data_IF_705126237725
#
_entry.id   IF_705126237725
#
_cell.length_a   1.000
_cell.length_b   1.000
_cell.length_c   1.000
_cell.angle_alpha   90.00
_cell.angle_beta   90.00
_cell.angle_gamma   90.00
#
_symmetry.space_group_name_H-M   'P 1'
#
loop_
_entity.id
_entity.type
_entity.pdbx_description
1 polymer ?
#
# COMPACT_ATOMS: atom_id res chain seq x y z
N UNK A 1 40.42 -41.36 21.15
CA UNK A 1 39.40 -41.34 20.60
C UNK A 1 38.68 -40.18 21.33
N UNK A 2 39.32 -38.85 20.25
CA UNK A 2 38.51 -37.61 20.48
C UNK A 2 37.25 -37.32 19.94
N UNK A 3 35.96 -37.07 20.59
CA UNK A 3 35.04 -36.70 19.72
C UNK A 3 35.18 -35.65 19.12
N UNK A 4 34.91 -35.06 18.09
CA UNK A 4 34.80 -33.61 17.35
C UNK A 4 33.16 -33.36 17.80
N UNK A 5 32.80 -32.21 18.77
CA UNK A 5 31.83 -31.99 18.51
C UNK A 5 31.57 -31.03 18.10
N UNK A 6 31.14 -31.07 16.19
CA UNK A 6 30.74 -30.58 15.50
C UNK A 6 29.53 -29.38 15.54
N UNK A 7 29.57 -28.08 16.14
CA UNK A 7 29.08 -27.06 16.46
C UNK A 7 28.35 -26.48 15.10
N UNK A 8 27.33 -26.98 14.54
CA UNK A 8 26.67 -26.11 12.91
C UNK A 8 26.35 -24.80 13.54
N UNK A 9 26.98 -23.76 13.16
CA UNK A 9 26.66 -22.27 12.99
C UNK A 9 25.11 -22.36 12.96
N UNK A 10 24.18 -21.84 13.67
CA UNK A 10 22.58 -21.60 13.07
C UNK A 10 22.89 -20.17 13.42
N UNK A 11 23.48 -19.50 12.85
CA UNK A 11 23.03 -17.87 11.81
C UNK A 11 23.65 -17.69 10.69
N UNK A 12 22.76 -18.45 9.96
CA UNK A 12 22.46 -17.67 8.86
C UNK A 12 21.65 -16.30 8.63
N UNK A 13 22.26 -15.51 9.12
CA UNK A 13 21.75 -13.67 8.93
C UNK A 13 21.04 -13.87 7.79
N UNK A 14 20.06 -13.19 7.41
CA UNK A 14 19.19 -12.96 6.26
C UNK A 14 20.66 -11.67 5.24
N UNK A 15 20.49 -12.30 4.03
CA UNK A 15 21.08 -11.43 3.59
C UNK A 15 20.74 -9.86 3.58
N UNK A 16 21.35 -8.93 3.10
CA UNK A 16 20.84 -7.43 2.59
C UNK A 16 19.44 -7.61 1.57
N UNK A 17 19.66 -8.33 0.78
CA UNK A 17 18.51 -8.22 -0.16
C UNK A 17 17.27 -9.18 0.18
N UNK A 18 17.37 -10.03 1.47
CA UNK A 18 15.98 -10.19 1.67
C UNK A 18 15.36 -9.55 2.94
N UNK A 19 16.45 -8.86 3.70
CA UNK A 19 16.12 -7.98 4.32
C UNK A 19 15.09 -6.49 3.98
N UNK A 20 15.66 -6.05 2.61
CA UNK A 20 15.39 -5.08 1.88
C UNK A 20 13.93 -5.56 1.50
N UNK A 21 13.44 -7.23 0.48
CA UNK A 21 12.39 -7.67 0.72
C UNK A 21 11.36 -8.01 1.25
N UNK A 22 11.68 -7.52 2.34
CA UNK A 22 10.97 -8.00 3.47
C UNK A 22 10.07 -6.75 3.91
N UNK A 23 11.01 -5.42 3.99
CA UNK A 23 11.38 -4.38 4.40
C UNK A 23 10.06 -3.52 3.30
N UNK A 24 10.30 -4.10 2.05
CA UNK A 24 9.02 -3.88 0.98
C UNK A 24 7.93 -4.23 1.45
N UNK A 25 7.67 -5.52 1.95
CA UNK A 25 6.46 -6.29 2.00
C UNK A 25 5.67 -5.58 3.18
N UNK A 26 6.85 -4.98 3.91
CA UNK A 26 6.10 -4.70 5.06
C UNK A 26 5.57 -3.49 5.21
N UNK A 27 6.14 -2.66 4.27
CA UNK A 27 5.47 -1.36 3.99
C UNK A 27 3.86 -1.16 3.36
N UNK A 28 3.93 -2.11 2.36
CA UNK A 28 2.58 -2.47 1.63
C UNK A 28 1.78 -3.13 2.78
N UNK A 29 1.83 -3.70 3.28
CA UNK A 29 0.67 -4.74 4.60
C UNK A 29 0.66 -3.36 5.36
N UNK A 30 1.54 -2.38 6.10
CA UNK A 30 1.21 -1.32 6.76
C UNK A 30 0.26 -0.60 6.25
N UNK A 31 0.53 -0.42 4.56
CA UNK A 31 -0.40 0.46 3.92
C UNK A 31 -1.77 0.29 4.63
N UNK A 32 -2.33 -1.25 4.20
CA UNK A 32 -3.73 -1.40 4.69
C UNK A 32 -4.00 -1.75 6.11
N UNK A 33 -3.31 -1.87 6.71
CA UNK A 33 -3.81 -1.82 8.27
C UNK A 33 -3.62 -0.17 8.98
N UNK A 34 -3.22 0.29 8.36
CA UNK A 34 -3.22 1.96 8.83
C UNK A 34 -4.57 2.43 7.93
N UNK A 35 -4.91 2.30 6.77
CA UNK A 35 -6.15 2.65 6.04
C UNK A 35 -7.15 2.22 6.59
N UNK A 36 -7.24 1.27 7.44
CA UNK A 36 -8.07 0.35 7.95
C UNK A 36 -8.25 0.87 9.16
N UNK A 37 -7.34 1.10 9.78
CA UNK A 37 -7.50 1.98 11.73
C UNK A 37 -7.56 3.42 11.28
N UNK A 38 -7.62 3.95 10.69
CA UNK A 38 -8.01 5.09 9.97
C UNK A 38 -6.60 6.32 10.49
N UNK A 39 -5.45 5.43 10.69
CA UNK A 39 -4.04 6.31 10.67
C UNK A 39 -3.41 6.64 10.02
N UNK A 40 -3.86 7.89 9.21
CA UNK A 40 -3.69 8.58 8.47
C UNK A 40 -2.44 8.95 8.44
N UNK A 41 -1.63 10.07 9.25
CA UNK A 41 -0.09 10.54 9.90
C UNK A 41 0.57 9.29 9.69
N UNK A 42 0.22 8.58 10.04
CA UNK A 42 1.19 7.25 10.27
C UNK A 42 1.27 6.62 8.62
N UNK A 43 0.00 6.58 7.70
CA UNK A 43 0.16 6.15 6.52
C UNK A 43 0.74 6.74 5.42
N UNK A 44 0.63 8.37 6.39
CA UNK A 44 1.66 9.62 5.37
C UNK A 44 3.03 9.51 5.29
N UNK A 45 3.50 8.65 6.62
CA UNK A 45 5.00 8.83 6.85
C UNK A 45 5.85 7.77 6.00
N UNK A 46 4.98 6.97 5.12
CA UNK A 46 5.06 5.59 4.48
C UNK A 46 5.99 5.81 3.13
N UNK A 47 5.47 7.47 2.93
CA UNK A 47 5.91 7.90 1.57
C UNK A 47 6.92 8.52 1.60
N UNK A 48 7.90 8.56 0.74
CA UNK A 48 8.67 9.82 0.14
C UNK A 48 8.83 11.20 0.69
N UNK A 49 9.53 12.11 0.97
CA UNK A 49 9.33 13.54 0.81
C UNK A 49 8.53 13.98 -0.69
N UNK A 50 9.06 13.73 -1.41
CA UNK A 50 8.93 13.79 -2.98
C UNK A 50 7.56 12.89 -3.68
N UNK A 51 7.44 11.40 -2.52
CA UNK A 51 6.39 10.46 -3.05
C UNK A 51 4.72 11.55 -3.07
N UNK A 52 4.22 10.45 -4.26
CA UNK A 52 2.98 10.66 -4.62
C UNK A 52 1.55 9.42 -4.66
N UNK A 53 1.03 9.79 -4.43
CA UNK A 53 -0.35 8.84 -4.65
C UNK A 53 -1.62 8.60 -6.05
N UNK A 54 -2.00 8.16 -6.45
CA UNK A 54 -2.45 8.49 -7.69
C UNK A 54 -3.89 6.95 -7.59
N UNK A 55 -4.90 7.24 -7.94
CA UNK A 55 -6.19 6.22 -7.89
C UNK A 55 -6.43 6.08 -8.97
N UNK A 56 -6.77 4.97 -9.80
CA UNK A 56 -6.70 5.27 -11.36
C UNK A 56 -7.84 4.02 -11.79
N UNK A 57 -8.10 3.91 -13.01
CA UNK A 57 -8.98 2.90 -13.52
C UNK A 57 -8.45 2.82 -14.84
N UNK A 58 -8.93 1.64 -15.91
CA UNK A 58 -8.83 1.68 -17.11
C UNK A 58 -10.60 1.84 -17.42
N UNK A 59 -10.66 2.51 -18.65
CA UNK A 59 -12.29 2.57 -19.36
C UNK A 59 -11.95 1.60 -20.52
N UNK A 60 -12.46 0.67 -20.71
CA UNK A 60 -12.37 -0.37 -22.23
C UNK A 60 -13.00 -0.01 -23.31
N UNK A 61 -13.82 1.36 -22.58
CA UNK A 61 -15.30 1.55 -23.50
C UNK A 61 -14.69 2.86 -24.45
N UNK A 62 -13.62 3.90 -23.40
CA UNK A 62 -13.29 4.91 -24.63
C UNK A 62 -10.80 4.72 -24.53
N UNK A 63 -10.96 3.63 -23.56
CA UNK A 63 -9.95 2.53 -24.22
C UNK A 63 -8.48 3.89 -23.48
N UNK A 64 -9.02 4.27 -22.41
CA UNK A 64 -7.78 5.31 -21.59
C UNK A 64 -7.85 5.11 -20.66
N UNK A 65 -6.84 5.20 -19.58
CA UNK A 65 -7.02 5.43 -17.90
C UNK A 65 -7.72 6.88 -17.65
N UNK A 66 -8.34 6.72 -16.66
CA UNK A 66 -8.99 7.95 -15.88
C UNK A 66 -8.33 7.61 -14.39
N UNK A 67 -7.96 8.97 -14.25
CA UNK A 67 -7.17 8.88 -13.04
C UNK A 67 -8.61 10.15 -12.18
N UNK A 68 -8.60 9.53 -11.19
CA UNK A 68 -9.46 9.81 -10.05
C UNK A 68 -9.10 10.49 -9.43
N UNK A 69 -8.08 10.41 -8.67
CA UNK A 69 -6.87 10.92 -7.68
C UNK A 69 -5.53 10.72 -8.20
N UNK A 70 -4.89 12.15 -7.85
CA UNK A 70 -3.36 12.21 -8.07
C UNK A 70 -3.28 13.37 -7.22
N UNK A 71 -2.59 13.38 -6.31
CA UNK A 71 -1.81 14.13 -5.34
C UNK A 71 -0.21 13.58 -4.86
N UNK A 72 0.50 14.62 -4.42
CA UNK A 72 1.62 14.55 -3.93
C UNK A 72 1.88 14.39 -2.90
N UNK A 73 2.65 14.20 -1.70
CA UNK A 73 2.86 14.05 -0.27
C UNK A 73 2.01 14.65 0.80
N UNK A 74 2.12 16.73 0.29
CA UNK A 74 1.87 17.46 1.01
C UNK A 74 0.34 17.81 0.58
N UNK A 75 -0.37 17.86 -0.42
CA UNK A 75 -1.82 17.78 -0.97
C UNK A 75 -2.49 16.70 -0.29
N UNK A 76 -1.87 15.95 -0.41
CA UNK A 76 -2.23 14.12 0.62
C UNK A 76 -2.83 14.26 1.56
N UNK A 77 -1.44 14.55 2.68
CA UNK A 77 -1.43 15.13 4.00
C UNK A 77 -2.66 15.89 4.20
N UNK A 78 -2.96 17.42 3.45
CA UNK A 78 -3.86 18.61 3.75
C UNK A 78 -5.40 17.88 3.38
N UNK A 79 -5.66 16.95 2.23
CA UNK A 79 -6.68 16.50 2.47
C UNK A 79 -6.97 15.19 3.40
N UNK A 80 -6.49 14.61 4.10
CA UNK A 80 -6.27 14.07 4.96
C UNK A 80 -6.65 14.47 6.39
N UNK A 81 -5.93 15.63 6.83
CA UNK A 81 -5.87 16.22 7.37
C UNK A 81 -7.34 17.06 7.53
N UNK A 82 -7.87 17.47 6.61
CA UNK A 82 -9.62 17.65 6.38
C UNK A 82 -10.53 16.82 6.32
N UNK A 83 -10.16 15.64 6.33
CA UNK A 83 -11.44 14.40 6.28
C UNK A 83 -12.30 14.14 7.75
N UNK A 84 -11.80 14.67 9.10
CA UNK A 84 -12.67 14.51 9.93
C UNK A 84 -13.68 15.75 9.89
N UNK A 85 -13.72 16.78 8.68
CA UNK A 85 -14.56 17.73 8.71
C UNK A 85 -15.90 17.78 7.71
N UNK A 86 -15.73 16.08 6.74
CA UNK A 86 -16.60 16.12 5.83
C UNK A 86 -17.26 15.01 6.20
N UNK A 87 -19.02 14.81 5.71
CA UNK A 87 -19.93 14.10 6.10
C UNK A 87 -18.89 12.48 5.29
N UNK A 88 -18.55 11.72 5.38
CA UNK A 88 -18.00 10.47 5.31
C UNK A 88 -19.07 9.01 5.77
N UNK A 89 -18.53 8.27 4.91
CA UNK A 89 -19.43 6.52 5.22
C UNK A 89 -19.13 6.34 6.50
N UNK A 90 -19.87 5.93 7.38
CA UNK A 90 -19.57 5.42 8.58
C UNK A 90 -19.13 3.51 8.67
N UNK A 91 -18.95 3.13 7.47
CA UNK A 91 -18.71 1.60 7.28
C UNK A 91 -17.22 1.50 7.63
N UNK A 92 -17.34 0.61 8.32
CA UNK A 92 -15.74 -0.27 8.46
C UNK A 92 -15.35 -0.64 7.00
N UNK A 93 -13.99 -0.68 6.88
CA UNK A 93 -13.08 -0.95 5.15
C UNK A 93 -12.22 -2.08 5.72
N UNK A 94 -11.71 -2.79 5.60
CA UNK A 94 -11.10 -3.90 5.51
C UNK A 94 -10.28 -4.63 4.16
N UNK A 95 -9.14 -4.09 4.11
CA UNK A 95 -8.20 -4.71 3.27
C UNK A 95 -8.34 -6.32 3.15
N UNK A 96 -7.85 -6.56 2.17
CA UNK A 96 -7.30 -7.75 1.77
C UNK A 96 -6.00 -8.02 0.47
N UNK A 97 -4.65 -7.83 1.21
CA UNK A 97 -3.80 -7.62 -0.10
C UNK A 97 -3.09 -8.70 0.04
N UNK A 98 -2.79 -9.41 -1.08
CA UNK A 98 -1.86 -9.98 -1.26
C UNK A 98 0.10 -9.94 -1.23
N UNK A 99 0.12 -10.83 -1.42
CA UNK A 99 1.99 -10.99 -1.07
C UNK A 99 2.81 -10.40 -2.42
N UNK A 100 3.36 -8.73 -2.23
CA UNK A 100 3.92 -8.10 -2.97
C UNK A 100 5.01 -9.08 -4.02
N UNK A 101 4.63 -9.14 -5.95
CA UNK A 101 5.87 -8.99 -6.04
C UNK A 101 6.38 -8.41 -6.28
N UNK A 102 8.15 -8.05 -5.80
CA UNK A 102 8.86 -7.13 -5.74
C UNK A 102 9.98 -7.43 -6.85
N UNK A 103 10.63 -6.46 -7.36
CA UNK A 103 11.51 -6.51 -8.32
C UNK A 103 12.42 -4.88 -8.04
N UNK A 104 13.63 -5.36 -7.64
CA UNK A 104 15.22 -4.35 -7.68
C UNK A 104 15.01 -3.55 -8.83
N UNK A 105 14.94 -2.56 -9.13
CA UNK A 105 15.63 -1.67 -10.27
C UNK A 105 16.96 -1.01 -10.23
N UNK A 106 17.33 -1.24 -8.28
CA UNK A 106 19.11 -1.22 -7.92
C UNK A 106 19.22 -1.16 -6.83
N UNK A 107 20.21 -0.99 -6.07
CA UNK A 107 20.21 -1.09 -4.39
C UNK A 107 19.44 -0.25 -3.96
N UNK A 108 18.91 0.98 -4.50
CA UNK A 108 17.98 1.95 -3.35
C UNK A 108 16.66 2.16 -3.96
N UNK A 109 15.80 1.68 -4.92
CA UNK A 109 14.94 1.37 -6.33
C UNK A 109 14.48 0.03 -6.16
N UNK A 110 13.14 -0.05 -6.31
CA UNK A 110 12.46 -1.30 -6.66
C UNK A 110 10.87 -0.78 -6.82
N UNK A 111 10.29 -2.02 -7.91
CA UNK A 111 8.93 -1.69 -7.95
C UNK A 111 8.03 -2.74 -7.55
N UNK A 112 7.05 -2.89 -6.96
CA UNK A 112 6.17 -3.87 -6.80
C UNK A 112 4.62 -3.81 -6.64
N UNK A 113 4.11 -5.00 -7.62
CA UNK A 113 2.99 -5.12 -8.02
C UNK A 113 1.97 -6.45 -6.80
N UNK A 114 1.13 -5.39 -6.72
CA UNK A 114 0.16 -6.21 -5.26
C UNK A 114 -1.34 -6.56 -5.85
N UNK A 115 -1.74 -7.64 -5.72
CA UNK A 115 -3.28 -7.28 -5.37
C UNK A 115 -4.28 -7.33 -4.96
N UNK A 116 -4.53 -6.64 -4.71
CA UNK A 116 -5.70 -6.46 -3.40
C UNK A 116 -7.57 -5.95 -3.77
N UNK A 117 -8.07 -6.40 -2.85
CA UNK A 117 -9.66 -6.24 -2.24
C UNK A 117 -9.75 -5.40 -1.19
N UNK A 118 -10.87 -4.83 -1.11
CA UNK A 118 -11.43 -3.84 -0.14
C UNK A 118 -12.63 -4.38 0.19
N UNK A 119 -12.90 -4.39 1.05
CA UNK A 119 -14.88 -4.59 2.15
C UNK A 119 -15.18 -3.50 2.36
N UNK A 120 -16.43 -3.53 2.37
CA UNK A 120 -17.38 -2.35 3.37
C UNK A 120 -17.90 -3.09 4.25
N UNK A 121 -18.04 -2.73 5.48
CA UNK A 121 -18.85 -3.40 6.33
C UNK A 121 -19.26 -2.19 7.20
N UNK A 122 -21.40 -2.24 6.89
CA UNK A 122 -22.30 -1.11 7.27
C UNK A 122 -22.12 -1.39 9.04
N UNK A 123 -22.57 -0.68 9.62
CA UNK A 123 -22.68 0.05 10.71
C UNK A 123 -23.97 -1.62 11.32
N UNK A 124 -24.80 -1.62 10.50
CA UNK A 124 -25.64 -2.51 10.75
C UNK A 124 -24.84 -4.38 10.78
N UNK A 125 -23.40 -4.40 10.47
CA UNK A 125 -22.69 -5.47 10.29
C UNK A 125 -23.17 -6.13 9.06
N UNK A 126 -23.34 -5.88 7.82
CA UNK A 126 -23.58 -6.53 6.30
C UNK A 126 -21.98 -5.60 5.75
N UNK A 127 -21.73 -7.07 5.27
CA UNK A 127 -19.98 -6.71 4.53
C UNK A 127 -20.43 -6.72 3.21
N UNK A 128 -19.68 -6.13 2.25
CA UNK A 128 -19.84 -6.41 1.00
C UNK A 128 -18.43 -5.88 0.11
N UNK A 129 -18.27 -6.49 -0.77
CA UNK A 129 -16.97 -6.22 -1.75
C UNK A 129 -17.48 -4.82 -2.23
N UNK A 130 -16.37 -3.88 -1.73
CA UNK A 130 -16.15 -2.41 -2.32
C UNK A 130 -15.08 -2.25 -3.18
N UNK A 131 -14.23 -2.57 -3.44
CA UNK A 131 -13.09 -2.15 -4.66
C UNK A 131 -12.26 -3.58 -4.82
N UNK A 132 -12.14 -3.96 -6.19
CA UNK A 132 -10.92 -5.14 -6.41
C UNK A 132 -9.60 -4.38 -7.72
N UNK A 133 -8.14 -4.85 -7.41
CA UNK A 133 -7.62 -3.85 -7.78
C UNK A 133 -6.42 -4.68 -7.56
N UNK A 134 -5.12 -3.76 -8.43
CA UNK A 134 -3.75 -4.10 -7.97
C UNK A 134 -2.90 -2.46 -7.50
N UNK A 135 -2.10 -2.57 -6.65
CA UNK A 135 -1.11 -1.60 -6.39
C UNK A 135 -0.13 -1.74 -7.39
N UNK A 136 0.67 -1.03 -7.76
CA UNK A 136 1.54 -0.67 -8.92
C UNK A 136 2.57 0.49 -8.32
N UNK A 137 3.69 -0.10 -7.58
CA UNK A 137 4.16 0.69 -6.49
C UNK A 137 5.58 0.96 -6.95
N UNK A 138 6.35 2.17 -6.47
CA UNK A 138 7.67 2.21 -6.83
C UNK A 138 7.87 2.72 -5.66
N UNK A 139 9.34 2.33 -4.85
CA UNK A 139 9.96 2.40 -3.98
C UNK A 139 11.31 2.77 -4.36
N UNK A 140 11.39 3.90 -2.95
CA UNK A 140 12.88 4.35 -3.16
C UNK A 140 13.93 4.55 -1.45
N UNK A 141 14.71 3.43 -1.38
CA UNK A 141 15.74 3.62 0.18
C UNK A 141 16.39 4.92 0.20
N UNK A 142 15.80 5.15 1.59
CA UNK A 142 16.51 6.48 1.92
C UNK A 142 16.68 6.36 3.55
N UNK A 143 17.79 6.83 3.92
CA UNK A 143 18.44 6.58 5.34
C UNK A 143 18.27 5.23 5.56
N UNK A 144 18.35 3.80 4.80
CA UNK A 144 18.17 2.95 5.10
C UNK A 144 16.91 2.37 4.97
N UNK A 145 15.74 3.37 5.20
CA UNK A 145 14.27 3.06 5.19
C UNK A 145 13.43 2.71 3.76
N UNK A 146 12.74 2.06 3.34
CA UNK A 146 11.90 1.78 2.24
C UNK A 146 10.93 2.92 2.52
N UNK A 147 10.55 3.54 1.16
CA UNK A 147 9.53 4.54 1.33
C UNK A 147 8.61 4.76 -0.19
N UNK A 148 7.33 4.50 -0.30
CA UNK A 148 6.62 4.84 -1.43
C UNK A 148 7.63 6.11 -2.25
N UNK A 149 7.85 6.10 -3.23
CA UNK A 149 8.21 7.09 -3.94
C UNK A 149 6.80 7.29 -4.77
N UNK A 150 6.18 6.31 -5.51
CA UNK A 150 4.76 6.26 -5.69
C UNK A 150 3.90 5.05 -5.37
N UNK A 151 2.97 5.85 -5.05
CA UNK A 151 1.85 4.42 -5.03
C UNK A 151 0.29 4.76 -5.41
N UNK A 152 0.67 3.52 -6.59
CA UNK A 152 -0.58 3.77 -7.94
C UNK A 152 -1.45 2.82 -6.97
N UNK A 153 -3.15 2.89 -7.31
CA UNK A 153 -3.95 2.65 -6.91
C UNK A 153 -4.77 1.93 -8.37
N UNK A 154 -4.58 0.85 -9.08
CA UNK A 154 -5.11 0.33 -10.24
C UNK A 154 -6.44 -0.19 -9.96
N UNK A 155 -8.08 0.00 -10.16
CA UNK A 155 -8.96 -0.08 -9.98
C UNK A 155 -9.74 -0.87 -11.17
N UNK A 156 -9.83 -2.03 -11.01
CA UNK A 156 -11.09 -3.14 -11.84
C UNK A 156 -12.33 -2.51 -11.51
N UNK A 157 -12.95 -2.37 -10.28
CA UNK A 157 -13.98 -1.42 -10.16
C UNK A 157 -13.93 -0.38 -10.35
N UNK A 158 -15.18 -0.14 -11.69
CA UNK A 158 -15.52 1.32 -11.87
C UNK A 158 -16.54 2.27 -11.37
N UNK A 159 -17.50 1.35 -10.70
CA UNK A 159 -18.65 2.06 -10.03
C UNK A 159 -18.46 1.66 -8.77
N UNK A 160 -19.06 2.21 -7.79
CA UNK A 160 -18.60 2.75 -6.52
C UNK A 160 -19.77 2.71 -6.01
N UNK A 161 -20.23 1.85 -4.77
CA UNK A 161 -21.89 2.57 -4.63
C UNK A 161 -21.88 3.55 -3.34
N UNK A 162 -20.57 3.89 -2.86
CA UNK A 162 -20.36 5.07 -2.15
C UNK A 162 -19.14 5.68 -2.25
N UNK A 163 -19.37 7.33 -2.02
CA UNK A 163 -18.32 8.28 -2.04
C UNK A 163 -17.21 7.88 -1.15
N UNK A 164 -16.03 8.15 -1.85
CA UNK A 164 -14.98 8.02 -0.92
C UNK A 164 -14.22 9.49 -0.56
N UNK A 165 -13.82 9.79 0.81
CA UNK A 165 -12.80 10.69 0.91
C UNK A 165 -11.40 10.38 1.29
N UNK A 166 -11.51 8.94 1.62
CA UNK A 166 -10.60 8.16 1.69
C UNK A 166 -9.39 7.24 1.10
N UNK A 167 -7.99 7.22 0.55
CA UNK A 167 -7.64 6.95 -0.07
C UNK A 167 -8.17 4.91 0.07
N UNK A 168 -7.85 4.67 -0.90
CA UNK A 168 -7.48 3.21 -1.18
C UNK A 168 -6.28 2.43 -1.18
#
# INVERSE_FOLDING_TARGET
>A
MGKADGKIPCDAGMSSHQEDLEAIRTVVQRTAALLDTEQFSEWISLFDAEGSYELAAYSTEIRRWMTWQLSDRPALKQMLDEVGEHVRDPARRRHVVGMPFVEFTDDATARATTTFSLFRTTPEGTSSLYIVGSYEDQFIKRDGAWRYAFHRVVSDTRVLDAFTHIPV
#
